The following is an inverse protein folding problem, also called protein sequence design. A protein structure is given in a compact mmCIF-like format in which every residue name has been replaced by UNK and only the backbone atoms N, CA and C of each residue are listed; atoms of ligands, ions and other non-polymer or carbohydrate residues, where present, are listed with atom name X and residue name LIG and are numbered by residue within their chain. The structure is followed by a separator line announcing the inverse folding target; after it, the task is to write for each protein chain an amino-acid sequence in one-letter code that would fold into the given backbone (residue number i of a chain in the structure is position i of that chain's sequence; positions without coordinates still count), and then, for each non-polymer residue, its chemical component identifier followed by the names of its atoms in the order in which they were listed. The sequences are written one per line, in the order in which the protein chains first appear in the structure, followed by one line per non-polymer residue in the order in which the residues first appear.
data_IF_879470881569
#
_entry.id   IF_879470881569
#
_cell.length_a   1.000
_cell.length_b   1.000
_cell.length_c   1.000
_cell.angle_alpha   90.00
_cell.angle_beta   90.00
_cell.angle_gamma   90.00
#
_symmetry.space_group_name_H-M   'P 1'
#
loop_
_entity.id
_entity.type
_entity.pdbx_description
1 polymer ?
#
# COMPACT_ATOMS: atom_id res chain seq x y z
N UNK A 1 5.16 14.90 -8.68
CA UNK A 1 6.16 15.42 -7.37
C UNK A 1 6.99 14.13 -6.99
N UNK A 2 6.73 12.51 -6.79
CA UNK A 2 7.29 11.62 -6.39
C UNK A 2 8.93 11.64 -7.01
N UNK A 3 8.92 11.79 -8.62
CA UNK A 3 9.75 11.30 -9.95
C UNK A 3 10.83 12.64 -9.22
N UNK A 4 10.59 13.71 -9.01
CA UNK A 4 11.19 15.15 -8.81
C UNK A 4 12.11 14.59 -7.30
N UNK A 5 11.46 14.13 -6.08
CA UNK A 5 12.31 13.60 -5.01
C UNK A 5 13.03 12.78 -5.38
N UNK A 6 12.99 11.62 -6.31
CA UNK A 6 14.12 10.94 -6.77
C UNK A 6 15.51 11.69 -7.23
N UNK A 7 15.28 12.00 -8.36
CA UNK A 7 15.88 12.59 -8.82
C UNK A 7 16.53 13.50 -8.01
N UNK A 8 16.08 14.15 -6.50
CA UNK A 8 16.93 15.19 -5.85
C UNK A 8 18.17 14.58 -5.23
N UNK A 9 17.99 13.43 -4.99
CA UNK A 9 19.22 12.49 -4.58
C UNK A 9 20.57 12.52 -5.01
N UNK A 10 20.74 12.79 -6.63
CA UNK A 10 21.88 12.62 -7.18
C UNK A 10 22.89 13.99 -7.53
N UNK A 11 21.85 15.28 -6.95
CA UNK A 11 21.73 16.54 -7.22
C UNK A 11 22.46 17.33 -5.86
N UNK A 12 24.00 18.13 -5.74
CA UNK A 12 23.56 19.12 -4.23
C UNK A 12 22.81 20.03 -4.45
N UNK A 13 22.16 20.62 -3.35
CA UNK A 13 20.84 21.65 -3.04
C UNK A 13 21.38 22.38 -3.50
N UNK A 14 21.46 23.73 -4.50
CA UNK A 14 21.75 24.95 -4.69
C UNK A 14 20.98 25.89 -4.12
N UNK A 15 20.40 25.57 -2.47
CA UNK A 15 19.80 26.62 -1.25
C UNK A 15 20.97 26.23 -0.56
N UNK A 16 21.54 25.11 -0.39
CA UNK A 16 22.21 24.93 1.23
C UNK A 16 23.70 24.31 0.68
N UNK A 17 24.09 24.00 -0.51
CA UNK A 17 25.22 23.18 -1.41
C UNK A 17 25.58 21.69 -0.47
N UNK A 18 24.59 21.41 0.05
CA UNK A 18 24.97 19.97 0.84
C UNK A 18 24.86 20.25 1.93
N UNK A 19 24.94 21.15 3.20
CA UNK A 19 25.09 21.46 4.35
C UNK A 19 23.68 20.85 4.67
N UNK A 20 22.36 20.75 4.69
CA UNK A 20 21.25 20.34 4.92
C UNK A 20 20.16 21.69 6.16
N UNK A 21 21.62 23.36 5.92
CA UNK A 21 21.01 24.18 6.43
C UNK A 21 20.75 25.12 5.51
N UNK A 22 19.70 26.23 6.20
CA UNK A 22 19.62 27.24 5.27
C UNK A 22 19.51 28.52 6.40
N UNK A 23 19.74 30.01 5.86
CA UNK A 23 19.89 30.85 6.81
C UNK A 23 17.95 31.15 6.70
N UNK A 24 17.57 31.49 7.66
CA UNK A 24 16.09 32.15 7.83
C UNK A 24 16.26 32.97 8.82
N UNK A 25 15.32 34.26 8.75
CA UNK A 25 15.45 34.97 9.40
C UNK A 25 13.77 35.20 9.94
N UNK A 26 14.40 35.60 11.22
CA UNK A 26 13.17 35.42 12.47
C UNK A 26 12.28 36.40 12.45
N UNK A 27 11.30 35.99 13.17
CA UNK A 27 10.48 37.25 13.39
C UNK A 27 10.91 38.66 14.09
N UNK A 28 12.28 38.46 14.60
CA UNK A 28 12.92 39.75 15.62
C UNK A 28 13.91 40.14 14.48
N UNK A 29 13.76 39.59 13.19
CA UNK A 29 15.09 40.36 12.17
C UNK A 29 16.14 39.72 12.80
N UNK A 30 16.51 38.70 13.52
CA UNK A 30 17.85 38.11 13.63
C UNK A 30 17.99 36.93 12.36
N UNK A 31 19.14 36.57 11.79
CA UNK A 31 19.36 35.11 10.98
C UNK A 31 20.07 34.12 12.08
N UNK A 32 19.38 32.90 11.47
CA UNK A 32 19.42 31.74 12.59
C UNK A 32 19.72 30.86 11.33
N UNK A 33 20.38 29.64 11.46
CA UNK A 33 20.37 28.50 10.52
C UNK A 33 19.00 27.78 11.13
N UNK A 34 18.84 27.35 9.91
CA UNK A 34 17.28 26.19 10.06
C UNK A 34 17.63 25.27 9.01
N UNK A 35 16.41 24.24 8.88
CA UNK A 35 16.60 23.46 7.97
C UNK A 35 16.32 23.50 6.54
N UNK A 36 17.23 22.88 5.53
CA UNK A 36 16.55 23.21 4.39
C UNK A 36 15.79 22.55 3.91
N UNK A 37 15.04 22.42 2.73
CA UNK A 37 13.65 22.25 2.11
C UNK A 37 14.58 21.05 1.83
N UNK A 38 15.50 20.49 1.36
CA UNK A 38 16.48 19.47 0.93
C UNK A 38 16.23 18.14 1.50
N UNK A 39 16.35 18.93 2.88
CA UNK A 39 16.48 17.55 4.30
C UNK A 39 15.22 16.87 4.08
N UNK A 40 14.05 17.33 4.24
CA UNK A 40 12.65 16.91 3.92
C UNK A 40 12.68 16.20 2.66
N UNK A 41 12.68 16.56 1.87
CA UNK A 41 12.69 16.04 0.23
C UNK A 41 13.79 14.68 0.09
N UNK A 42 15.21 15.04 0.86
CA UNK A 42 15.82 13.77 0.87
C UNK A 42 15.85 12.93 1.93
N UNK A 43 14.58 13.20 2.97
CA UNK A 43 14.07 12.08 3.78
C UNK A 43 13.12 11.40 3.47
N UNK A 44 12.06 12.00 2.81
CA UNK A 44 10.77 11.44 2.38
C UNK A 44 11.63 10.46 1.01
N UNK A 45 12.77 10.60 0.15
CA UNK A 45 12.79 9.97 -1.31
C UNK A 45 13.96 8.88 -0.13
N UNK A 46 14.45 8.91 0.73
CA UNK A 46 15.00 7.79 1.76
C UNK A 46 14.13 6.48 2.32
N UNK A 47 13.02 7.17 2.73
CA UNK A 47 11.83 6.45 3.09
C UNK A 47 10.87 5.99 2.32
N UNK A 48 10.78 6.50 0.92
CA UNK A 48 10.77 5.85 -0.23
C UNK A 48 11.02 4.53 -0.85
N UNK A 49 12.81 4.99 -0.88
CA UNK A 49 13.08 4.02 -0.75
C UNK A 49 13.42 2.61 -0.55
N UNK A 50 12.98 2.69 0.73
CA UNK A 50 13.00 1.80 2.35
C UNK A 50 11.40 1.08 2.17
N UNK A 51 10.25 1.54 1.52
CA UNK A 51 9.63 1.15 1.89
C UNK A 51 9.50 0.19 0.76
N UNK A 52 9.53 -0.72 0.02
CA UNK A 52 9.96 -1.57 -0.92
C UNK A 52 9.21 -1.59 -2.24
N UNK A 53 8.35 -0.23 -2.29
CA UNK A 53 7.74 -0.16 -3.14
C UNK A 53 8.40 -0.91 -4.83
N UNK A 54 7.68 -1.76 -5.59
CA UNK A 54 8.62 -2.60 -6.83
C UNK A 54 8.66 -1.42 -7.84
N UNK A 55 9.88 -1.47 -8.09
CA UNK A 55 9.99 -0.41 -9.50
C UNK A 55 9.44 0.06 -10.67
N UNK A 56 8.09 -1.08 -10.83
CA UNK A 56 7.06 -0.66 -11.83
C UNK A 56 6.16 0.05 -11.82
N UNK A 57 5.79 0.36 -9.94
CA UNK A 57 5.34 0.80 -9.79
C UNK A 57 5.57 2.14 -8.77
N UNK A 58 6.67 2.87 -8.52
CA UNK A 58 7.31 4.09 -8.69
C UNK A 58 7.04 5.44 -9.12
N UNK A 59 6.52 5.36 -10.37
CA UNK A 59 5.45 6.58 -11.02
C UNK A 59 4.10 6.42 -10.31
N UNK A 60 3.65 5.52 -9.64
CA UNK A 60 2.03 5.48 -9.29
C UNK A 60 1.59 6.73 -8.14
N UNK A 61 0.98 7.80 -8.79
CA UNK A 61 0.32 8.81 -7.76
C UNK A 61 -0.86 9.07 -8.03
N UNK A 62 -1.29 9.66 -6.92
CA UNK A 62 -3.02 10.55 -7.23
C UNK A 62 -3.02 10.67 -8.80
N UNK A 63 -2.57 11.71 -9.03
CA UNK A 63 -2.96 12.04 -10.42
C UNK A 63 -2.28 11.24 -11.46
N UNK A 64 -1.55 10.34 -11.41
CA UNK A 64 -1.33 9.40 -12.45
C UNK A 64 -2.65 8.13 -12.36
N UNK A 65 -3.59 8.32 -11.43
CA UNK A 65 -4.49 7.58 -11.73
C UNK A 65 -5.57 8.26 -12.21
N UNK A 66 -5.85 7.47 -13.42
CA UNK A 66 -7.20 7.43 -14.67
C UNK A 66 -8.15 6.99 -14.18
N UNK A 67 -9.17 7.92 -14.08
CA UNK A 67 -10.78 7.84 -13.60
C UNK A 67 -11.77 8.17 -14.54
N UNK A 68 -10.95 8.95 -15.70
CA UNK A 68 -11.72 9.52 -17.29
C UNK A 68 -11.21 8.75 -18.74
N UNK A 69 -12.15 7.86 -18.45
CA UNK A 69 -11.60 7.16 -20.01
C UNK A 69 -12.91 6.51 -20.21
N UNK A 70 -13.19 6.02 -21.72
CA UNK A 70 -14.15 5.49 -22.05
C UNK A 70 -14.84 4.05 -21.09
N UNK A 71 -16.12 4.36 -21.12
CA UNK A 71 -16.09 3.05 -19.65
C UNK A 71 -15.85 3.03 -18.48
N UNK A 72 -15.32 4.34 -17.87
CA UNK A 72 -14.50 4.26 -16.95
C UNK A 72 -16.02 4.00 -16.09
N UNK A 73 -15.77 3.38 -14.60
CA UNK A 73 -16.79 2.76 -13.93
C UNK A 73 -16.34 4.09 -12.71
N UNK A 74 -17.76 4.09 -12.23
CA UNK A 74 -17.72 5.67 -11.32
C UNK A 74 -16.81 5.34 -10.27
N UNK A 75 -17.16 4.25 -9.60
CA UNK A 75 -16.15 3.60 -8.65
C UNK A 75 -14.81 3.68 -8.58
N UNK A 76 -14.34 3.94 -9.67
CA UNK A 76 -12.70 4.45 -9.68
C UNK A 76 -12.63 5.78 -9.07
N UNK A 77 -13.33 6.68 -9.42
CA UNK A 77 -13.43 8.22 -9.01
C UNK A 77 -13.95 7.88 -7.86
N UNK A 78 -14.76 7.42 -7.22
CA UNK A 78 -14.90 7.11 -5.63
C UNK A 78 -13.96 6.63 -4.64
N UNK A 79 -13.55 5.83 -5.08
CA UNK A 79 -11.47 4.60 -4.49
C UNK A 79 -11.00 5.82 -4.27
N UNK A 80 -10.57 6.48 -5.32
CA UNK A 80 -10.09 8.00 -5.59
C UNK A 80 -9.95 8.88 -4.65
N UNK A 81 -11.29 9.74 -4.52
CA UNK A 81 -11.40 10.35 -3.62
C UNK A 81 -11.87 9.88 -1.62
N UNK A 82 -12.09 8.50 -1.49
CA UNK A 82 -11.23 7.74 -0.21
C UNK A 82 -10.01 7.88 -0.41
N UNK A 83 -8.90 7.52 -0.93
CA UNK A 83 -7.70 7.47 -1.00
C UNK A 83 -7.40 8.52 -0.67
N UNK A 84 -7.56 9.69 -1.34
CA UNK A 84 -7.33 11.18 -0.71
C UNK A 84 -7.87 11.83 0.93
N UNK A 85 -9.04 11.23 1.29
CA UNK A 85 -9.39 11.14 2.35
C UNK A 85 -8.65 10.54 3.46
N UNK A 86 -8.43 8.78 2.86
CA UNK A 86 -7.47 8.30 4.13
C UNK A 86 -5.80 9.32 4.12
N UNK A 87 -5.77 9.97 3.30
CA UNK A 87 -4.32 10.71 3.55
C UNK A 87 -4.75 12.04 4.25
N UNK A 88 -5.55 12.70 4.08
CA UNK A 88 -6.35 13.97 5.03
C UNK A 88 -6.25 13.49 6.56
N UNK A 89 -7.22 12.04 6.51
CA UNK A 89 -7.33 11.65 7.99
C UNK A 89 -6.14 11.46 8.86
N UNK A 90 -5.12 11.14 7.91
CA UNK A 90 -3.99 10.12 9.03
C UNK A 90 -3.08 11.33 9.24
N UNK A 91 -2.62 10.75 10.63
CA UNK A 91 -3.11 9.70 10.93
C UNK A 91 -4.29 9.78 12.44
N UNK A 92 -4.23 11.34 13.06
CA UNK A 92 -5.47 11.35 13.90
C UNK A 92 -6.70 10.94 13.59
N UNK A 93 -7.16 11.35 12.58
CA UNK A 93 -9.20 10.82 12.41
C UNK A 93 -9.13 8.98 11.97
N UNK A 94 -8.23 8.62 11.01
CA UNK A 94 -7.99 7.20 10.86
C UNK A 94 -8.20 6.14 12.02
N UNK A 95 -7.71 6.36 13.22
CA UNK A 95 -7.67 5.82 14.57
C UNK A 95 -7.22 3.99 14.33
N UNK A 96 -6.29 4.16 13.87
CA UNK A 96 -5.39 3.01 13.36
C UNK A 96 -6.28 2.32 12.20
N UNK A 97 -7.66 2.49 11.63
CA UNK A 97 -8.10 2.04 10.54
C UNK A 97 -7.50 2.36 9.20
N UNK A 98 -7.75 1.23 8.45
CA UNK A 98 -7.17 1.11 6.82
C UNK A 98 -8.19 0.98 5.87
N UNK A 99 -7.46 0.70 4.73
CA UNK A 99 -8.48 0.19 3.77
C UNK A 99 -8.49 -0.77 2.69
N UNK A 100 -9.46 -1.87 2.86
CA UNK A 100 -9.98 -2.73 1.72
C UNK A 100 -9.85 -2.55 0.84
N UNK A 101 -8.98 -2.26 -0.57
CA UNK A 101 -9.31 -2.20 -2.13
C UNK A 101 -9.71 -3.31 -2.44
N UNK A 102 -10.85 -3.92 -2.82
CA UNK A 102 -11.41 -5.16 -3.35
C UNK A 102 -11.95 -4.55 -5.01
N UNK A 103 -11.53 -5.49 -5.57
CA UNK A 103 -12.51 -5.64 -7.46
C UNK A 103 -11.32 -6.38 -8.48
N UNK A 104 -12.03 -6.34 -9.71
CA UNK A 104 -11.21 -6.81 -10.61
C UNK A 104 -9.44 -7.17 -10.74
N UNK A 105 -9.63 -7.62 -11.50
CA UNK A 105 -7.79 -8.14 -12.11
C UNK A 105 -7.78 -6.25 -13.29
N UNK A 106 -6.70 -5.63 -12.99
CA UNK A 106 -6.21 -4.25 -13.64
C UNK A 106 -7.27 -2.77 -13.47
N UNK A 107 -7.91 -2.77 -12.04
CA UNK A 107 -8.44 -2.11 -12.10
C UNK A 107 -8.11 -0.85 -11.36
N UNK A 108 -6.73 -0.90 -11.41
CA UNK A 108 -5.53 -0.16 -10.23
C UNK A 108 -5.73 -0.36 -8.82
N UNK A 109 -5.95 -1.17 -8.76
CA UNK A 109 -5.88 -1.39 -6.39
C UNK A 109 -4.42 -1.00 -6.03
N UNK A 110 -3.48 -2.00 -6.51
CA UNK A 110 -2.26 -1.38 -6.29
C UNK A 110 -1.68 0.00 -6.72
N UNK A 111 -2.02 0.37 -7.68
CA UNK A 111 -1.46 1.84 -8.43
C UNK A 111 -2.17 2.45 -7.13
N UNK A 112 -3.44 2.69 -6.55
CA UNK A 112 -3.83 3.12 -5.51
C UNK A 112 -3.33 3.32 -4.59
N UNK A 113 -3.03 1.73 -4.10
CA UNK A 113 -2.67 1.60 -2.91
C UNK A 113 -0.87 1.94 -2.52
N UNK A 114 -0.32 2.14 -3.75
CA UNK A 114 1.64 3.17 -3.51
C UNK A 114 0.90 4.32 -3.86
N UNK A 115 0.26 4.86 -4.30
CA UNK A 115 -0.14 6.40 -4.59
C UNK A 115 -0.53 6.70 -3.02
N UNK A 116 -1.04 6.05 -2.43
CA UNK A 116 -1.45 6.39 -0.85
C UNK A 116 -0.13 6.23 0.05
N UNK A 117 0.58 5.51 -0.39
CA UNK A 117 1.81 5.52 0.69
C UNK A 117 2.87 6.71 0.28
N UNK A 118 3.19 6.69 -0.55
CA UNK A 118 4.07 7.76 -1.08
C UNK A 118 3.31 8.98 -1.08
N UNK A 119 2.03 9.31 -1.01
CA UNK A 119 1.62 10.59 -0.46
C UNK A 119 1.53 10.63 1.05
N UNK A 120 1.83 9.79 1.98
CA UNK A 120 1.81 9.94 3.27
C UNK A 120 3.19 9.56 3.68
N UNK A 121 4.19 9.34 3.09
CA UNK A 121 5.83 9.30 3.04
C UNK A 121 5.84 10.94 3.00
N UNK A 122 5.67 11.49 2.21
CA UNK A 122 5.81 12.56 1.86
C UNK A 122 5.19 13.88 2.36
N UNK A 123 3.97 13.82 2.78
CA UNK A 123 3.20 14.80 3.02
C UNK A 123 2.57 14.51 5.10
N UNK A 124 3.02 13.40 5.57
CA UNK A 124 3.13 12.65 6.71
C UNK A 124 4.45 12.79 7.57
N UNK A 125 5.41 11.87 6.53
CA UNK A 125 6.39 11.43 7.24
C UNK A 125 6.24 9.72 7.82
N UNK A 126 5.30 9.67 7.22
CA UNK A 126 4.60 8.27 7.47
C UNK A 126 5.70 6.95 7.45
N UNK A 127 6.17 6.06 8.21
CA UNK A 127 6.59 5.09 7.49
C UNK A 127 6.07 4.06 7.44
N UNK A 128 6.25 4.15 5.98
CA UNK A 128 5.27 3.12 5.32
C UNK A 128 5.83 1.81 4.76
N UNK A 129 5.01 0.61 4.59
CA UNK A 129 6.03 -0.77 3.90
C UNK A 129 4.91 -1.16 3.32
N UNK A 130 5.40 -1.71 2.05
CA UNK A 130 4.71 -2.53 0.97
C UNK A 130 5.17 -4.03 0.90
N UNK A 131 4.56 -4.65 0.87
CA UNK A 131 4.58 -6.30 0.39
C UNK A 131 3.46 -6.64 -0.15
N UNK A 132 3.96 -7.42 -1.18
CA UNK A 132 3.39 -8.55 -1.91
C UNK A 132 2.90 -9.94 -1.45
N UNK A 133 1.70 -9.96 -1.17
CA UNK A 133 1.48 -11.24 -0.01
C UNK A 133 2.34 -12.46 -0.33
N UNK A 134 2.10 -12.75 -1.77
CA UNK A 134 3.39 -13.68 -1.74
C UNK A 134 4.49 -13.70 -1.63
N UNK A 135 5.54 -12.79 -1.51
CA UNK A 135 6.62 -12.81 -1.38
C UNK A 135 6.78 -12.32 -0.12
N UNK A 136 6.24 -12.33 0.81
CA UNK A 136 6.28 -12.26 2.41
C UNK A 136 5.75 -13.92 2.71
N UNK A 137 4.95 -14.66 2.32
CA UNK A 137 4.96 -15.89 2.34
C UNK A 137 6.17 -16.36 1.92
N UNK A 138 7.12 -16.17 1.03
CA UNK A 138 8.43 -16.61 0.69
C UNK A 138 9.00 -16.75 1.58
N UNK A 139 9.34 -14.77 1.74
CA UNK A 139 10.40 -14.78 2.76
C UNK A 139 10.26 -15.38 4.00
N UNK A 140 8.87 -15.17 4.51
CA UNK A 140 8.54 -15.98 5.88
C UNK A 140 9.43 -17.75 5.76
N UNK A 141 8.56 -18.03 4.55
CA UNK A 141 9.03 -19.79 4.12
C UNK A 141 10.63 -19.65 4.11
N UNK A 142 11.40 -18.95 3.50
CA UNK A 142 12.58 -19.05 3.24
C UNK A 142 13.90 -19.43 4.70
N UNK A 143 12.99 -18.43 5.78
CA UNK A 143 13.61 -18.07 7.28
C UNK A 143 13.29 -19.16 7.55
N UNK A 144 12.74 -20.20 8.01
CA UNK A 144 13.31 -21.77 8.02
C UNK A 144 13.94 -22.43 7.70
N UNK A 145 14.43 -22.03 6.34
CA UNK A 145 15.67 -22.61 5.99
C UNK A 145 17.05 -22.56 6.39
N UNK A 146 17.45 -23.53 7.28
CA UNK A 146 18.78 -23.06 7.99
C UNK A 146 19.72 -22.57 7.00
N UNK A 147 19.85 -22.83 5.67
CA UNK A 147 20.70 -22.16 4.33
C UNK A 147 20.75 -21.05 4.36
N UNK A 148 19.68 -19.65 4.66
CA UNK A 148 19.53 -18.90 4.44
C UNK A 148 19.50 -18.05 6.06
N UNK A 149 20.66 -16.90 5.89
CA UNK A 149 20.55 -16.42 7.22
C UNK A 149 19.72 -15.22 7.76
N UNK A 150 18.70 -15.47 7.49
CA UNK A 150 17.79 -14.50 7.23
C UNK A 150 16.39 -15.08 8.55
N UNK A 151 16.26 -14.46 9.71
CA UNK A 151 15.08 -15.06 10.42
C UNK A 151 14.61 -14.18 10.75
N UNK A 152 13.06 -15.40 10.80
CA UNK A 152 11.42 -15.06 11.02
C UNK A 152 11.38 -13.62 11.38
N UNK A 153 11.86 -13.24 12.52
CA UNK A 153 11.94 -12.08 13.55
C UNK A 153 12.36 -10.98 12.11
N UNK A 154 13.59 -10.80 11.32
CA UNK A 154 13.85 -9.61 11.09
C UNK A 154 13.21 -9.71 9.08
N UNK A 155 12.36 -10.52 8.88
CA UNK A 155 11.59 -10.45 7.82
C UNK A 155 9.98 -9.68 8.60
N UNK A 156 9.42 -10.35 10.00
CA UNK A 156 8.41 -9.64 10.31
C UNK A 156 8.76 -8.04 11.07
N UNK A 157 9.82 -7.60 11.79
CA UNK A 157 10.13 -6.58 12.43
C UNK A 157 9.63 -5.41 11.35
N UNK A 158 10.00 -4.99 10.07
CA UNK A 158 9.77 -4.16 9.76
C UNK A 158 7.98 -4.19 9.44
N UNK A 159 7.76 -5.09 9.46
CA UNK A 159 6.08 -5.30 8.74
C UNK A 159 5.40 -4.58 10.23
N UNK A 160 5.87 -5.14 11.35
CA UNK A 160 5.51 -4.48 12.81
C UNK A 160 5.72 -3.21 13.12
N UNK A 161 7.04 -2.92 12.60
CA UNK A 161 7.54 -1.09 12.67
C UNK A 161 7.07 -0.43 12.11
N UNK A 162 6.46 -0.30 10.86
CA UNK A 162 5.92 0.26 9.41
C UNK A 162 4.39 1.09 10.76
N UNK A 163 4.38 2.10 10.47
CA UNK A 163 3.10 2.56 10.26
C UNK A 163 1.99 2.29 9.44
N UNK A 164 2.13 2.48 8.41
CA UNK A 164 1.52 2.33 7.61
C UNK A 164 1.83 1.02 6.89
N UNK A 165 0.82 -0.10 6.55
CA UNK A 165 1.37 -1.79 5.53
C UNK A 165 0.19 -1.55 4.32
N UNK A 166 1.28 -1.70 3.50
CA UNK A 166 0.21 -2.38 2.42
C UNK A 166 0.59 -3.57 2.19
N UNK A 167 -0.33 -4.46 2.16
CA UNK A 167 -0.35 -5.89 2.18
C UNK A 167 -1.44 -6.18 0.72
N UNK A 168 -0.25 -6.59 -0.70
CA UNK A 168 -0.66 -6.57 -1.95
C UNK A 168 -1.54 -8.14 -2.20
N UNK A 169 -2.06 -8.00 -2.81
CA UNK A 169 -2.85 -9.18 -3.46
C UNK A 169 -3.73 -10.40 -2.81
N UNK A 170 -4.10 -10.01 -1.11
CA UNK A 170 -4.17 -10.61 -0.16
C UNK A 170 -4.91 -12.02 -0.76
N UNK A 171 -4.48 -12.83 -0.29
CA UNK A 171 -5.50 -14.46 -0.80
C UNK A 171 -4.85 -14.94 -2.34
N UNK A 172 -4.50 -14.34 -3.52
CA UNK A 172 -3.46 -14.52 -4.48
C UNK A 172 -3.20 -16.06 -4.56
N UNK A 173 -2.88 -16.84 -3.13
CA UNK A 173 -2.72 -18.14 -3.14
C UNK A 173 -3.05 -18.46 -1.91
N UNK A 174 -3.45 -19.98 -1.86
CA UNK A 174 -3.96 -20.54 -0.63
C UNK A 174 -2.71 -20.49 0.24
N UNK A 175 -3.01 -20.11 1.68
CA UNK A 175 -1.50 -20.32 2.29
C UNK A 175 -1.43 -21.79 2.83
N UNK A 176 -0.82 -22.08 3.36
CA UNK A 176 -0.70 -23.21 4.16
C UNK A 176 -0.47 -23.00 5.80
N UNK A 177 -1.50 -24.17 6.58
CA UNK A 177 -1.78 -23.62 7.83
C UNK A 177 -1.17 -22.63 8.39
N UNK A 178 0.25 -22.85 8.47
CA UNK A 178 1.55 -21.84 9.25
C UNK A 178 1.08 -20.35 8.79
N UNK A 179 1.41 -20.57 7.37
CA UNK A 179 1.49 -19.40 6.90
C UNK A 179 0.12 -18.54 7.43
N UNK A 180 -0.83 -19.37 7.11
CA UNK A 180 -2.51 -18.52 7.42
C UNK A 180 -2.16 -17.73 8.93
N UNK A 181 -1.71 -18.61 9.65
CA UNK A 181 -1.28 -18.37 11.39
C UNK A 181 -0.53 -17.04 11.07
N UNK A 182 0.73 -16.64 10.42
CA UNK A 182 1.74 -15.99 10.78
C UNK A 182 0.91 -14.86 10.20
N UNK A 183 0.07 -14.86 9.22
CA UNK A 183 -0.59 -13.40 8.25
C UNK A 183 -1.88 -13.16 9.49
N UNK A 184 -2.43 -14.16 9.86
CA UNK A 184 -3.35 -13.64 11.02
C UNK A 184 -3.03 -13.09 12.18
N UNK A 185 -1.68 -13.39 12.62
CA UNK A 185 -0.42 -13.03 13.48
C UNK A 185 -0.03 -11.70 13.21
N UNK A 186 -0.02 -11.45 12.21
CA UNK A 186 0.51 -9.79 11.77
C UNK A 186 -0.84 -9.06 11.97
N UNK A 187 -1.86 -9.13 11.30
CA UNK A 187 -2.96 -8.58 10.95
C UNK A 187 -3.55 -8.34 12.73
N UNK A 188 -3.57 -9.49 13.69
CA UNK A 188 -3.88 -9.20 15.01
C UNK A 188 -3.21 -8.34 15.94
N UNK A 189 -1.75 -8.29 15.45
CA UNK A 189 -0.65 -7.00 16.49
C UNK A 189 -1.22 -5.54 15.69
N UNK A 190 -1.04 -5.71 14.51
CA UNK A 190 -1.73 -4.56 13.99
C UNK A 190 -2.45 -3.63 14.41
N UNK A 191 -3.92 -4.42 14.16
CA UNK A 191 -4.99 -4.12 14.75
C UNK A 191 -4.95 -3.59 16.11
N UNK A 192 -4.00 -4.36 17.08
CA UNK A 192 -4.37 -4.24 18.82
C UNK A 192 -3.58 -3.06 18.83
N UNK A 193 -2.22 -2.69 17.90
CA UNK A 193 -1.29 -1.71 18.25
C UNK A 193 -1.97 -0.14 17.20
N UNK A 194 -3.09 -0.39 16.64
CA UNK A 194 -4.10 0.71 16.27
C UNK A 194 -2.94 1.43 14.79
N UNK A 195 -2.66 0.05 14.21
CA UNK A 195 -1.40 0.21 12.39
C UNK A 195 -2.26 0.39 11.93
N UNK A 196 -2.23 1.33 10.74
CA UNK A 196 -3.21 1.32 9.63
C UNK A 196 -2.69 0.23 8.39
N UNK A 197 -3.61 -0.37 8.20
CA UNK A 197 -3.27 -1.43 7.13
C UNK A 197 -3.86 -1.09 5.95
N UNK A 198 -3.59 -1.32 4.89
CA UNK A 198 -3.79 -1.44 3.42
C UNK A 198 -3.93 -2.41 2.97
N UNK A 199 -5.06 -2.89 2.66
CA UNK A 199 -5.26 -4.63 2.02
C UNK A 199 -5.71 -4.18 0.12
N UNK A 200 -5.16 -4.99 -0.52
CA UNK A 200 -6.03 -5.07 -1.97
C UNK A 200 -6.15 -6.56 -1.87
N UNK A 201 -6.88 -7.26 -2.72
CA UNK A 201 -7.30 -8.16 -3.25
C UNK A 201 -8.60 -7.93 -4.90
N UNK A 202 -8.51 -9.37 -5.44
CA UNK A 202 -9.23 -9.45 -6.62
C UNK A 202 -10.18 -10.56 -5.99
N UNK A 203 -10.60 -11.13 -4.55
CA UNK A 203 -11.60 -11.98 -4.37
C UNK A 203 -12.93 -11.03 -3.94
N UNK A 204 -14.24 -11.58 -3.97
CA UNK A 204 -14.85 -10.81 -3.29
C UNK A 204 -14.97 -11.23 -1.94
N UNK A 205 -15.57 -9.77 -1.43
CA UNK A 205 -15.74 -9.87 0.08
C UNK A 205 -16.85 -10.72 0.70
N UNK A 206 -16.55 -12.13 0.48
CA UNK A 206 -17.91 -12.86 0.79
C UNK A 206 -17.48 -13.85 2.02
N UNK A 207 -18.06 -14.60 2.61
CA UNK A 207 -17.74 -15.89 4.06
C UNK A 207 -17.17 -16.61 3.35
N UNK A 208 -16.68 -18.00 3.51
CA UNK A 208 -16.19 -19.08 3.50
C UNK A 208 -17.30 -19.74 2.60
N UNK A 209 -17.67 -20.80 1.09
CA UNK A 209 -18.27 -21.07 0.94
C UNK A 209 -19.96 -20.41 0.03
N UNK A 210 -19.51 -19.22 0.38
CA UNK A 210 -20.53 -18.24 -0.41
C UNK A 210 -20.44 -18.58 -2.20
N UNK A 211 -22.08 -18.53 -2.15
CA UNK A 211 -21.85 -18.75 -3.84
C UNK A 211 -21.99 -17.09 -4.26
N UNK A 212 -21.27 -16.97 -5.00
CA UNK A 212 -21.06 -15.51 -6.04
C UNK A 212 -22.22 -15.41 -7.11
N UNK A 213 -22.70 -16.65 -7.44
CA UNK A 213 -23.78 -16.74 -9.12
C UNK A 213 -24.69 -17.63 -8.38
N UNK A 214 -25.76 -16.81 -7.46
CA UNK A 214 -26.80 -17.69 -7.01
C UNK A 214 -27.97 -18.18 -8.51
N UNK A 215 -27.73 -17.84 -9.22
CA UNK A 215 -29.10 -17.98 -10.29
C UNK A 215 -28.40 -18.99 -11.24
N UNK A 216 -27.09 -19.55 -11.61
CA UNK A 216 -26.30 -20.61 -12.35
C UNK A 216 -25.37 -21.26 -11.60
N UNK A 217 -26.35 -22.57 -11.12
CA UNK A 217 -25.76 -23.83 -10.03
C UNK A 217 -24.88 -24.59 -11.09
N UNK A 218 -24.65 -24.71 -12.46
CA UNK A 218 -23.65 -25.28 -13.13
C UNK A 218 -21.96 -24.61 -13.11
N UNK A 219 -22.23 -23.53 -12.58
CA UNK A 219 -20.89 -22.09 -12.91
C UNK A 219 -19.81 -23.11 -11.68
N UNK A 220 -19.03 -22.83 -12.17
CA UNK A 220 -17.45 -23.58 -11.29
C UNK A 220 -17.71 -22.07 -10.23
N UNK A 221 -17.84 -22.34 -8.98
CA UNK A 221 -17.67 -21.57 -7.83
C UNK A 221 -16.09 -21.51 -7.65
N UNK A 222 -16.32 -19.70 -7.86
CA UNK A 222 -14.92 -18.95 -7.45
C UNK A 222 -14.54 -18.84 -6.30
N UNK A 223 -13.48 -18.56 -5.41
CA UNK A 223 -13.01 -18.93 -4.37
C UNK A 223 -13.52 -17.48 -4.26
N UNK A 224 -14.10 -17.33 -2.71
CA UNK A 224 -13.95 -15.88 -2.03
C UNK A 224 -13.11 -15.19 -1.27
N UNK A 225 -13.08 -14.52 -0.61
CA UNK A 225 -11.58 -13.75 0.33
C UNK A 225 -11.90 -14.91 1.55
N UNK A 226 -13.32 -14.91 2.15
CA UNK A 226 -13.21 -16.31 3.25
C UNK A 226 -12.60 -17.45 2.94
N UNK A 227 -12.78 -17.84 1.64
CA UNK A 227 -11.99 -19.34 1.28
C UNK A 227 -10.52 -19.30 1.25
N UNK A 228 -10.19 -17.90 1.33
CA UNK A 228 -8.72 -18.11 1.17
C UNK A 228 -7.95 -17.39 2.57
N UNK A 229 -8.31 -16.24 3.23
CA UNK A 229 -7.60 -16.39 4.92
C UNK A 229 -8.82 -16.41 5.25
N UNK A 230 -9.48 -17.20 5.57
CA UNK A 230 -10.86 -17.54 7.20
C UNK A 230 -11.49 -16.73 7.36
N UNK A 231 -12.35 -17.01 7.97
CA UNK A 231 -13.70 -16.30 8.00
C UNK A 231 -13.28 -15.28 9.55
N UNK A 232 -12.62 -15.51 10.04
CA UNK A 232 -11.91 -15.12 11.46
C UNK A 232 -11.44 -13.78 11.07
N UNK A 233 -10.20 -13.72 9.99
CA UNK A 233 -9.22 -13.04 9.64
C UNK A 233 -10.11 -11.85 8.88
N UNK A 234 -10.91 -12.65 7.72
CA UNK A 234 -12.13 -11.62 6.96
C UNK A 234 -13.06 -10.61 7.76
N UNK A 235 -13.56 -11.40 8.79
CA UNK A 235 -14.40 -10.22 9.70
C UNK A 235 -13.16 -9.21 10.65
N UNK A 236 -12.14 -9.99 11.17
CA UNK A 236 -10.97 -8.54 11.41
C UNK A 236 -10.85 -7.27 10.31
N UNK A 237 -10.40 -7.89 9.37
CA UNK A 237 -10.08 -6.86 7.98
C UNK A 237 -11.65 -5.91 7.85
N UNK A 238 -12.75 -6.85 8.26
CA UNK A 238 -13.58 -5.57 7.68
C UNK A 238 -13.95 -4.73 8.73
N UNK A 239 -13.93 -5.18 10.28
CA UNK A 239 -13.60 -4.01 11.53
C UNK A 239 -12.44 -3.18 11.44
N UNK A 240 -11.34 -3.20 10.86
CA UNK A 240 -9.72 -2.60 10.89
C UNK A 240 -9.67 -1.82 9.58
N UNK A 241 -10.81 -2.05 8.28
CA UNK A 241 -10.54 -1.47 7.14
C UNK A 241 -11.49 -1.06 6.76
N UNK A 242 -11.38 0.23 5.79
CA UNK A 242 -13.02 0.90 5.28
C UNK A 242 -13.05 0.02 4.02
N UNK A 243 -13.44 -0.53 3.93
CA UNK A 243 -14.18 -1.28 2.29
C UNK A 243 -14.61 -0.64 1.08
N UNK A 244 -13.53 -0.62 -0.08
CA UNK A 244 -13.53 0.56 -1.64
C UNK A 244 -13.27 -0.37 -2.37
N UNK A 245 -14.63 -0.91 -3.17
CA UNK A 245 -14.86 -1.81 -4.43
C UNK A 245 -14.24 -0.44 -5.39
N UNK A 246 -14.04 -1.82 -6.17
CA UNK A 246 -13.59 -0.97 -7.60
C UNK A 246 -14.05 -2.04 -8.78
N UNK A 247 -14.54 -1.13 -9.58
CA UNK A 247 -15.04 -2.16 -10.58
C UNK A 247 -14.59 -1.06 -12.10
N UNK A 248 -14.17 -2.45 -12.94
CA UNK A 248 -14.17 -1.99 -14.45
C UNK A 248 -13.40 -2.70 -15.33
N UNK A 249 -13.24 -2.62 -16.53
CA UNK A 249 -12.24 -3.68 -17.59
C UNK A 249 -10.95 -3.48 -17.26
N UNK A 250 -9.47 -4.34 -17.30
CA UNK A 250 -8.22 -4.45 -16.84
C UNK A 250 -7.86 -3.48 -17.87
N UNK A 251 -7.42 -2.11 -17.00
CA UNK A 251 -6.83 -0.84 -17.73
C UNK A 251 -6.11 -1.00 -18.96
N UNK A 252 -5.22 -2.02 -18.49
CA UNK A 252 -3.60 -2.57 -19.00
C UNK A 252 -4.00 -3.00 -20.23
N UNK A 253 -4.85 -3.76 -20.41
CA UNK A 253 -5.46 -4.43 -21.85
C UNK A 253 -6.05 -3.48 -22.25
N UNK A 254 -6.55 -2.32 -22.00
CA UNK A 254 -7.58 -1.26 -22.97
C UNK A 254 -6.49 -0.19 -22.90
N UNK A 255 -6.12 0.54 -22.47
CA UNK A 255 -5.16 1.59 -22.52
C UNK A 255 -3.65 1.67 -22.47
N UNK A 256 -3.03 0.18 -21.41
CA UNK A 256 -1.70 0.62 -21.80
C UNK A 256 -1.34 -0.80 -22.48
N UNK A 257 -1.58 -1.07 -23.49
CA UNK A 257 -0.96 -2.56 -24.05
C UNK A 257 0.73 -2.09 -24.06
N UNK A 258 1.29 -3.55 -23.95
CA UNK A 258 2.77 -3.22 -24.31
C UNK A 258 2.72 -2.82 -25.90
N UNK A 259 3.58 -2.14 -26.67
CA UNK A 259 4.24 -1.70 -27.85
C UNK A 259 5.66 -1.54 -27.87
N UNK A 260 6.09 -2.32 -29.04
CA UNK A 260 7.68 -1.92 -28.80
C UNK A 260 7.59 -0.44 -30.12
N UNK A 261 8.14 0.72 -29.48
CA UNK A 261 8.44 2.06 -30.54
C UNK A 261 8.95 1.92 -31.27
#
# INVERSE_FOLDING_TARGET
AVAAILDAMAEVCKICEGSGLRVVERADGTRAAGPCVCREERRAARMIAAARIPPRFSGCTFDSFETRFPNADRSLQAALLQARNFVKAYPMETDGKGLLLIGSIGVGKTHLAVSILQALIAERGAKCLFYDYRDLLKDLQNSYDRKVDLSEQEVLAPVFAADVLVLDEIGASKPTDWAGDTIAHIVNTRYNDRKSTIVTTNLANHPPGARLDKDNWAAPQESTLGDRIGERMRSRLQEMCVVVEMHGEDFRQKVKRASFA
#
